data_IF_383271159609
#
_entry.id   IF_383271159609
#
_cell.length_a   1.000
_cell.length_b   1.000
_cell.length_c   1.000
_cell.angle_alpha   90.00
_cell.angle_beta   90.00
_cell.angle_gamma   90.00
#
_symmetry.space_group_name_H-M   'P 1'
#
loop_
_entity.id
_entity.type
_entity.pdbx_description
1 polymer ?
#
# COMPACT_ATOMS: atom_id res chain seq x y z
N UNK A 1 -44.63 73.74 -29.68
CA UNK A 1 -45.06 71.89 -29.00
C UNK A 1 -44.07 71.26 -30.35
N UNK A 2 -42.78 70.47 -29.39
CA UNK A 2 -42.69 69.31 -30.44
C UNK A 2 -42.13 68.09 -29.30
N UNK A 3 -43.02 66.90 -30.21
CA UNK A 3 -43.27 65.64 -29.46
C UNK A 3 -41.03 64.98 -29.17
N UNK A 4 -40.99 64.60 -28.23
CA UNK A 4 -40.20 64.00 -27.67
C UNK A 4 -40.00 62.58 -28.23
N UNK A 5 -39.29 61.97 -29.03
CA UNK A 5 -39.37 60.71 -29.50
C UNK A 5 -37.93 59.63 -28.46
N UNK A 6 -38.31 59.08 -28.25
CA UNK A 6 -37.22 58.39 -27.22
C UNK A 6 -36.95 56.62 -28.18
N UNK A 7 -35.68 56.24 -28.52
CA UNK A 7 -35.51 55.71 -28.95
C UNK A 7 -34.70 54.57 -27.73
N UNK A 8 -35.39 53.10 -27.84
CA UNK A 8 -34.89 52.24 -26.59
C UNK A 8 -33.99 51.24 -27.77
N UNK A 9 -32.96 51.61 -27.00
CA UNK A 9 -32.11 50.92 -27.44
C UNK A 9 -31.38 49.19 -26.89
N UNK A 10 -32.56 48.23 -27.67
CA UNK A 10 -32.13 47.00 -26.82
C UNK A 10 -30.88 46.23 -27.07
N UNK A 11 -29.76 46.42 -25.70
CA UNK A 11 -28.33 45.96 -25.84
C UNK A 11 -28.68 44.25 -26.06
N UNK A 12 -28.56 43.76 -26.87
CA UNK A 12 -28.35 42.05 -26.80
C UNK A 12 -27.00 41.68 -26.34
N UNK A 13 -27.44 40.85 -24.80
CA UNK A 13 -26.13 40.49 -24.15
C UNK A 13 -26.00 38.94 -24.98
N UNK A 14 -24.97 38.97 -25.64
CA UNK A 14 -24.11 37.33 -26.20
C UNK A 14 -23.87 37.01 -24.75
N UNK A 15 -24.47 36.22 -24.08
CA UNK A 15 -23.95 34.97 -23.06
C UNK A 15 -23.11 33.67 -23.83
N UNK A 16 -21.99 34.42 -23.94
CA UNK A 16 -20.73 33.36 -24.55
C UNK A 16 -21.02 32.15 -23.52
N UNK A 17 -21.27 31.13 -23.85
CA UNK A 17 -21.21 29.62 -22.91
C UNK A 17 -19.92 29.45 -23.08
N UNK A 18 -19.20 29.16 -21.82
CA UNK A 18 -17.32 29.04 -21.89
C UNK A 18 -17.89 26.94 -21.97
N UNK A 19 -17.73 26.65 -23.03
CA UNK A 19 -17.78 25.34 -22.90
C UNK A 19 -16.71 24.55 -21.60
N UNK A 20 -18.00 24.08 -21.17
CA UNK A 20 -16.91 22.99 -19.83
C UNK A 20 -16.51 21.77 -20.42
N UNK A 21 -14.81 22.30 -20.45
CA UNK A 21 -14.34 20.70 -20.74
C UNK A 21 -14.39 19.47 -20.05
N UNK A 22 -15.93 18.91 -20.61
CA UNK A 22 -15.92 17.42 -20.02
C UNK A 22 -14.63 16.61 -19.46
N UNK A 23 -13.88 16.51 -18.92
CA UNK A 23 -12.85 15.37 -18.39
C UNK A 23 -13.23 14.18 -18.72
N UNK A 24 -12.85 13.87 -19.50
CA UNK A 24 -12.91 11.92 -19.69
C UNK A 24 -12.91 11.58 -18.27
N UNK A 25 -13.75 11.01 -17.69
CA UNK A 25 -13.34 10.09 -16.29
C UNK A 25 -12.92 9.52 -16.87
N UNK A 26 -11.61 8.65 -16.97
CA UNK A 26 -11.05 7.53 -17.09
C UNK A 26 -11.66 6.36 -15.88
N UNK A 27 -12.78 5.57 -16.72
CA UNK A 27 -13.06 4.97 -15.44
C UNK A 27 -11.45 4.33 -14.81
N UNK A 28 -11.46 4.08 -13.76
CA UNK A 28 -10.51 3.72 -12.57
C UNK A 28 -10.26 2.04 -12.77
N UNK A 29 -9.51 1.61 -13.30
CA UNK A 29 -8.97 0.15 -13.34
C UNK A 29 -9.67 -1.08 -12.36
N UNK A 30 -10.50 -1.78 -11.89
CA UNK A 30 -10.63 -2.27 -10.75
C UNK A 30 -9.88 -3.49 -10.66
N UNK A 31 -9.28 -4.01 -9.44
CA UNK A 31 -8.37 -5.09 -8.82
C UNK A 31 -9.51 -6.38 -9.41
N UNK A 32 -8.89 -7.09 -9.96
CA UNK A 32 -9.50 -8.53 -9.88
C UNK A 32 -9.05 -9.54 -8.42
N UNK A 33 -7.59 -9.23 -7.77
CA UNK A 33 -8.22 -10.09 -6.21
C UNK A 33 -7.86 -8.61 -5.20
N UNK A 34 -9.02 -9.03 -4.04
CA UNK A 34 -9.61 -8.28 -3.43
C UNK A 34 -9.30 -8.67 -1.72
N UNK A 35 -8.86 -9.46 -1.89
CA UNK A 35 -8.34 -10.71 -0.54
C UNK A 35 -7.69 -11.79 -0.70
N UNK A 36 -6.47 -11.93 0.20
CA UNK A 36 -6.19 -13.07 0.41
C UNK A 36 -6.37 -14.26 0.54
N UNK A 37 -7.41 -14.05 2.01
CA UNK A 37 -8.64 -15.08 3.15
C UNK A 37 -7.42 -15.07 4.31
N UNK A 38 -7.54 -15.94 5.29
CA UNK A 38 -7.44 -15.36 6.34
C UNK A 38 -6.19 -16.33 7.08
N UNK A 39 -5.60 -17.54 5.86
CA UNK A 39 -4.66 -18.20 6.47
C UNK A 39 -3.04 -18.07 5.89
N UNK A 40 -2.37 -16.69 6.57
CA UNK A 40 -1.45 -16.59 5.81
C UNK A 40 -0.10 -15.97 7.05
N UNK A 41 0.03 -16.69 8.12
CA UNK A 41 0.80 -16.19 9.16
C UNK A 41 1.86 -15.72 9.02
N UNK A 42 2.74 -16.33 8.07
CA UNK A 42 3.87 -15.75 7.27
C UNK A 42 4.66 -15.00 6.22
N UNK A 43 4.78 -13.42 6.46
CA UNK A 43 4.92 -12.89 5.24
C UNK A 43 6.38 -12.30 5.12
N UNK A 44 7.03 -11.91 4.14
CA UNK A 44 8.16 -11.10 3.79
C UNK A 44 7.95 -9.88 3.33
N UNK A 45 7.97 -9.09 3.63
CA UNK A 45 8.18 -7.29 3.10
C UNK A 45 9.51 -6.99 2.45
N UNK A 46 9.37 -6.98 1.44
CA UNK A 46 10.47 -6.97 0.52
C UNK A 46 10.25 -5.00 -0.14
N UNK A 47 10.76 -4.26 -0.08
CA UNK A 47 10.64 -2.96 -0.07
C UNK A 47 11.50 -1.43 0.54
N UNK A 48 11.46 -0.64 1.13
CA UNK A 48 11.94 0.90 1.24
C UNK A 48 11.86 1.08 2.54
N UNK A 49 12.19 2.44 2.40
CA UNK A 49 11.62 3.58 4.21
C UNK A 49 10.40 3.42 4.39
N UNK A 50 9.77 3.48 3.25
CA UNK A 50 8.67 3.51 3.81
C UNK A 50 7.79 2.35 4.85
N UNK A 51 8.55 0.72 4.80
CA UNK A 51 8.67 0.13 5.62
C UNK A 51 8.79 -0.18 6.90
N UNK A 52 10.34 0.67 6.93
CA UNK A 52 10.63 0.03 8.22
C UNK A 52 10.79 1.61 9.03
N UNK A 53 9.90 2.95 8.64
CA UNK A 53 9.88 4.25 9.83
C UNK A 53 8.72 3.84 10.68
N UNK A 54 8.98 4.16 11.60
CA UNK A 54 8.77 4.13 13.01
C UNK A 54 8.42 2.85 13.96
N UNK A 55 10.00 1.99 13.61
CA UNK A 55 10.09 0.40 14.36
C UNK A 55 9.22 -0.05 13.08
N UNK A 56 8.89 0.04 12.04
CA UNK A 56 8.27 -1.08 11.45
C UNK A 56 7.24 -0.92 11.06
N UNK A 57 6.51 -1.69 9.71
CA UNK A 57 5.47 -1.45 9.44
C UNK A 57 4.86 -2.90 9.99
N UNK A 58 5.53 -3.84 9.89
CA UNK A 58 5.70 -5.24 9.88
C UNK A 58 5.50 -5.70 11.22
N UNK A 59 6.55 -4.74 12.38
CA UNK A 59 6.39 -5.11 13.65
C UNK A 59 5.23 -4.73 13.83
N UNK A 60 3.98 -3.80 13.69
CA UNK A 60 2.71 -3.40 13.94
C UNK A 60 2.00 -4.28 13.59
N UNK A 61 2.05 -4.87 11.85
CA UNK A 61 1.40 -5.99 11.94
C UNK A 61 1.05 -6.97 12.91
N UNK A 62 2.63 -7.66 13.03
CA UNK A 62 2.37 -8.82 13.97
C UNK A 62 1.48 -8.66 15.27
N UNK A 63 1.78 -7.29 15.77
CA UNK A 63 0.80 -6.66 16.80
C UNK A 63 -0.30 -6.89 16.33
N UNK A 64 -0.89 -6.44 15.29
CA UNK A 64 -2.48 -6.77 15.12
C UNK A 64 -3.35 -7.92 15.12
N UNK A 65 -2.13 -8.66 14.52
CA UNK A 65 -2.29 -10.24 14.17
C UNK A 65 -2.17 -11.09 15.81
N UNK A 66 -1.64 -10.99 16.08
CA UNK A 66 -1.52 -11.36 17.28
C UNK A 66 -2.52 -11.18 18.64
N UNK A 67 -3.22 -9.77 18.26
CA UNK A 67 -4.38 -9.26 19.45
C UNK A 67 -5.62 -9.70 18.34
N UNK A 68 -5.95 -9.95 17.20
CA UNK A 68 -6.79 -10.28 16.62
C UNK A 68 -7.10 -11.99 16.34
N UNK A 69 -5.87 -12.75 17.06
CA UNK A 69 -5.75 -14.18 17.25
C UNK A 69 -5.44 -14.84 18.99
N UNK A 70 -6.12 -14.30 19.82
CA UNK A 70 -6.23 -14.21 21.19
C UNK A 70 -5.67 -15.81 21.67
N UNK A 71 -6.18 -16.58 21.04
CA UNK A 71 -6.09 -18.70 21.46
C UNK A 71 -4.95 -18.37 20.42
N UNK A 72 -4.00 -17.74 19.84
CA UNK A 72 -2.60 -18.27 19.29
C UNK A 72 -2.56 -19.41 18.76
N UNK A 73 -3.80 -19.24 17.40
CA UNK A 73 -3.74 -20.51 16.82
C UNK A 73 -2.61 -20.17 15.56
N UNK A 74 -2.15 -19.25 15.42
CA UNK A 74 -1.58 -19.07 14.15
C UNK A 74 0.05 -18.83 14.97
N UNK A 75 1.27 -18.61 14.04
CA UNK A 75 2.60 -18.22 14.57
C UNK A 75 2.57 -17.28 13.76
N UNK A 76 2.20 -16.16 13.99
CA UNK A 76 2.58 -14.99 12.77
C UNK A 76 3.96 -13.94 13.09
N UNK A 77 4.50 -14.60 12.05
CA UNK A 77 5.86 -14.19 11.53
C UNK A 77 6.43 -13.12 10.11
N UNK A 78 6.28 -11.60 10.48
CA UNK A 78 6.98 -11.35 9.46
C UNK A 78 8.17 -10.83 9.80
N UNK A 79 8.65 -10.78 8.20
CA UNK A 79 10.42 -10.88 8.36
C UNK A 79 10.34 -9.54 6.87
N UNK A 80 11.19 -8.53 7.11
CA UNK A 80 11.50 -7.50 6.15
C UNK A 80 13.13 -7.11 5.80
N UNK A 81 13.03 -6.93 4.94
CA UNK A 81 14.22 -6.85 3.86
C UNK A 81 13.69 -5.28 3.09
N UNK A 82 14.69 -4.46 3.96
CA UNK A 82 14.81 -3.02 3.18
C UNK A 82 15.95 -2.55 2.13
N UNK A 83 15.45 -1.77 1.34
CA UNK A 83 17.30 -1.03 0.89
C UNK A 83 16.29 0.59 0.65
N UNK A 84 17.06 1.58 1.88
CA UNK A 84 16.53 3.06 1.34
C UNK A 84 16.26 3.24 0.23
N UNK A 85 15.45 3.90 -0.18
CA UNK A 85 15.16 4.14 -1.63
C UNK A 85 14.84 3.24 -2.67
N UNK A 86 14.89 2.07 -2.20
CA UNK A 86 14.98 1.09 -3.26
C UNK A 86 13.55 1.72 -4.26
N UNK A 87 13.83 0.50 -5.77
CA UNK A 87 12.77 -0.18 -6.63
C UNK A 87 12.64 -1.43 -6.46
N UNK A 88 11.98 -2.34 -7.38
CA UNK A 88 11.93 -3.62 -7.37
C UNK A 88 13.10 -4.14 -8.17
N UNK A 89 13.93 -3.36 -8.96
CA UNK A 89 15.15 -3.94 -9.49
C UNK A 89 16.42 -4.54 -8.35
N UNK A 90 16.27 -3.55 -7.44
CA UNK A 90 17.31 -3.26 -6.43
C UNK A 90 17.22 -4.53 -5.52
N UNK A 91 16.00 -5.58 -5.70
CA UNK A 91 16.10 -6.75 -4.57
C UNK A 91 16.34 -7.92 -5.32
N UNK A 92 17.17 -8.75 -4.77
CA UNK A 92 17.94 -9.98 -5.58
C UNK A 92 16.24 -11.06 -5.15
N UNK A 93 14.70 -11.05 -5.35
CA UNK A 93 13.76 -11.86 -4.81
C UNK A 93 14.40 -12.71 -4.44
N UNK A 94 14.78 -13.57 -5.46
CA UNK A 94 15.22 -15.10 -5.33
C UNK A 94 16.12 -15.28 -4.06
N UNK A 95 17.36 -14.67 -3.88
CA UNK A 95 18.13 -15.12 -2.90
C UNK A 95 17.23 -14.97 -0.95
N UNK A 96 16.06 -14.66 -1.17
CA UNK A 96 15.37 -14.12 0.14
C UNK A 96 14.68 -15.54 0.44
N UNK A 97 14.33 -16.31 -0.44
CA UNK A 97 13.68 -17.54 -0.60
C UNK A 97 14.53 -18.74 -0.90
N UNK A 98 15.69 -18.77 -0.80
CA UNK A 98 16.87 -20.07 -0.84
C UNK A 98 16.64 -20.38 0.61
N UNK A 99 17.05 -21.97 0.90
CA UNK A 99 17.12 -22.72 2.37
C UNK A 99 18.06 -22.18 3.04
N UNK A 100 17.66 -22.12 4.42
CA UNK A 100 18.77 -21.22 5.26
C UNK A 100 18.86 -19.67 4.58
N UNK A 101 18.16 -18.75 4.04
CA UNK A 101 18.06 -17.81 4.15
C UNK A 101 17.24 -16.75 5.25
N UNK A 102 16.93 -15.69 5.15
CA UNK A 102 16.53 -14.69 5.96
C UNK A 102 14.67 -15.26 6.65
N UNK A 103 15.11 -15.20 8.11
CA UNK A 103 14.15 -16.48 9.03
C UNK A 103 13.94 -17.45 8.83
N UNK A 104 14.95 -18.22 8.15
CA UNK A 104 15.00 -19.45 8.42
C UNK A 104 15.90 -19.95 9.79
N UNK A 105 16.36 -19.35 10.42
CA UNK A 105 17.28 -19.48 11.96
C UNK A 105 16.95 -19.03 13.21
N UNK A 106 17.00 -19.59 14.11
CA UNK A 106 16.79 -19.42 15.43
C UNK A 106 18.63 -19.23 16.12
N UNK A 107 18.22 -18.99 17.21
CA UNK A 107 19.49 -19.57 18.22
C UNK A 107 19.25 -20.02 19.42
N UNK A 108 19.50 -20.98 19.69
CA UNK A 108 19.59 -22.03 20.84
C UNK A 108 20.12 -21.13 22.23
N UNK A 109 19.61 -22.05 23.11
CA UNK A 109 19.99 -21.57 24.82
C UNK A 109 21.74 -21.37 25.38
N UNK A 110 22.32 -21.59 23.80
CA UNK A 110 24.25 -21.53 23.88
C UNK A 110 24.34 -20.14 23.06
N UNK A 111 24.01 -19.56 22.33
CA UNK A 111 23.79 -18.58 21.33
C UNK A 111 24.24 -19.41 19.86
N UNK A 112 23.99 -20.62 19.98
CA UNK A 112 24.88 -20.99 18.44
C UNK A 112 23.35 -20.72 17.59
N UNK A 113 23.82 -20.43 16.09
CA UNK A 113 23.12 -20.85 15.03
C UNK A 113 22.27 -21.90 14.74
N UNK A 114 20.63 -21.82 14.71
CA UNK A 114 20.09 -23.45 14.82
C UNK A 114 19.15 -23.10 13.70
N UNK A 115 20.18 -23.40 12.21
CA UNK A 115 18.87 -23.62 11.27
C UNK A 115 17.35 -24.34 11.03
N UNK A 116 16.31 -23.48 11.02
CA UNK A 116 15.05 -24.14 10.82
C UNK A 116 14.74 -24.56 9.67
N UNK A 117 14.06 -26.01 9.74
CA UNK A 117 14.05 -27.09 8.57
C UNK A 117 12.58 -26.26 8.36
N UNK A 118 12.06 -25.53 7.43
CA UNK A 118 11.02 -25.36 7.04
C UNK A 118 10.96 -25.28 5.61
N UNK A 119 9.64 -26.11 4.98
CA UNK A 119 9.28 -26.63 3.83
C UNK A 119 8.96 -25.15 3.09
N UNK A 120 8.39 -24.17 3.40
CA UNK A 120 8.00 -23.19 3.21
C UNK A 120 8.72 -21.77 3.98
N UNK A 121 9.36 -20.96 3.29
CA UNK A 121 9.88 -19.77 4.33
C UNK A 121 9.00 -19.07 4.88
N UNK A 122 7.91 -18.45 3.18
CA UNK A 122 6.90 -17.33 3.29
C UNK A 122 5.38 -17.98 2.75
N UNK A 123 4.27 -17.60 3.25
CA UNK A 123 3.08 -17.79 2.66
C UNK A 123 2.97 -16.29 1.12
N UNK A 124 3.41 -15.11 1.98
CA UNK A 124 3.13 -14.24 0.83
C UNK A 124 4.27 -12.93 1.10
N UNK A 125 4.47 -12.83 -0.06
CA UNK A 125 5.67 -11.43 -0.34
C UNK A 125 4.96 -10.40 -0.83
N UNK A 126 4.71 -9.41 0.04
CA UNK A 126 4.30 -8.24 0.36
C UNK A 126 5.72 -6.99 -0.36
N UNK A 127 5.69 -6.87 -1.70
CA UNK A 127 6.60 -6.33 -2.34
C UNK A 127 6.14 -4.25 -2.57
N UNK A 128 6.98 -3.13 -2.46
CA UNK A 128 6.72 -1.88 -2.47
C UNK A 128 8.14 -1.37 -3.77
N UNK A 129 7.74 -0.75 -4.97
CA UNK A 129 8.56 0.05 -5.99
C UNK A 129 8.94 0.69 -4.88
N UNK A 130 10.15 1.74 -5.38
CA UNK A 130 10.21 3.15 -5.09
C UNK A 130 8.45 3.98 -5.26
N UNK A 131 8.50 4.75 -4.56
CA UNK A 131 7.43 6.17 -4.00
C UNK A 131 7.11 6.48 -5.67
N UNK A 132 7.93 6.91 -6.83
CA UNK A 132 8.00 7.59 -8.10
C UNK A 132 7.50 6.65 -9.13
N UNK A 133 8.34 5.27 -8.78
CA UNK A 133 8.78 4.63 -9.93
C UNK A 133 7.13 4.01 -10.89
N UNK A 134 6.67 3.90 -10.50
CA UNK A 134 5.49 3.12 -11.03
C UNK A 134 5.11 4.41 -12.05
N UNK A 135 5.12 5.62 -11.84
CA UNK A 135 4.15 6.71 -12.64
C UNK A 135 5.58 7.12 -13.21
N UNK A 136 6.99 6.93 -12.89
CA UNK A 136 7.86 8.28 -13.46
C UNK A 136 7.91 7.31 -15.00
N UNK A 137 8.55 8.05 -15.92
CA UNK A 137 8.13 8.19 -17.62
C UNK A 137 9.54 7.23 -17.72
N UNK A 138 10.25 7.08 -17.15
CA UNK A 138 11.23 6.67 -17.53
C UNK A 138 11.63 5.06 -16.54
N UNK A 139 11.10 5.00 -15.29
CA UNK A 139 10.77 3.76 -14.81
C UNK A 139 9.83 3.14 -14.65
N UNK A 140 8.49 3.48 -15.21
CA UNK A 140 7.55 2.58 -15.23
C UNK A 140 7.65 1.53 -15.65
N UNK A 141 8.58 1.03 -17.05
CA UNK A 141 8.69 -0.27 -17.81
C UNK A 141 9.28 -1.14 -16.85
N UNK A 142 10.58 -0.35 -15.71
CA UNK A 142 11.37 -1.01 -15.21
C UNK A 142 10.10 -1.74 -13.68
N UNK A 143 9.28 -0.86 -13.16
CA UNK A 143 8.03 -1.41 -12.45
C UNK A 143 7.47 -2.16 -13.19
N UNK A 144 6.85 -2.47 -14.21
CA UNK A 144 6.01 -3.41 -15.15
C UNK A 144 6.97 -5.10 -14.79
N UNK A 145 8.02 -4.53 -15.97
CA UNK A 145 9.33 -5.51 -16.01
C UNK A 145 9.79 -6.61 -14.35
N UNK A 146 9.85 -5.83 -13.23
CA UNK A 146 9.66 -6.57 -12.20
C UNK A 146 9.13 -6.69 -11.42
N UNK A 147 7.88 -6.31 -11.27
CA UNK A 147 6.17 -6.24 -10.78
C UNK A 147 6.30 -7.66 -11.47
N UNK A 148 6.36 -8.40 -12.34
CA UNK A 148 5.86 -9.59 -13.10
C UNK A 148 7.36 -10.51 -12.78
N UNK A 149 8.47 -10.56 -13.17
CA UNK A 149 9.93 -10.95 -12.47
C UNK A 149 9.80 -11.92 -11.32
N UNK A 150 9.35 -10.56 -9.99
CA UNK A 150 9.64 -10.89 -9.00
C UNK A 150 8.43 -11.80 -8.80
N UNK A 151 6.98 -11.51 -9.16
CA UNK A 151 5.87 -12.40 -8.96
C UNK A 151 6.40 -13.73 -9.19
N UNK A 152 6.57 -14.19 -10.21
CA UNK A 152 6.96 -15.67 -11.32
C UNK A 152 8.11 -16.05 -9.71
N UNK A 153 8.99 -15.83 -9.85
CA UNK A 153 9.84 -16.23 -8.74
C UNK A 153 9.10 -16.32 -7.38
N UNK A 154 8.49 -15.37 -6.54
CA UNK A 154 7.59 -15.84 -5.45
C UNK A 154 6.56 -17.11 -5.81
N UNK A 155 5.91 -16.88 -6.47
CA UNK A 155 5.34 -17.85 -6.69
C UNK A 155 5.74 -19.63 -6.89
N UNK A 156 7.11 -19.45 -7.94
CA UNK A 156 7.58 -20.80 -7.77
C UNK A 156 8.36 -21.09 -6.35
N UNK A 157 8.36 -20.03 -5.55
CA UNK A 157 8.91 -20.43 -4.14
C UNK A 157 7.17 -21.09 -3.18
N UNK A 158 6.32 -21.07 -3.85
CA UNK A 158 4.87 -21.30 -3.28
C UNK A 158 4.31 -20.11 -2.26
N UNK A 159 4.65 -19.03 -2.59
CA UNK A 159 3.99 -17.60 -1.80
C UNK A 159 3.52 -16.88 -2.79
N UNK A 160 2.26 -16.28 -2.33
CA UNK A 160 1.47 -15.45 -3.27
C UNK A 160 2.41 -13.87 -3.49
N UNK A 161 2.01 -13.41 -4.24
CA UNK A 161 2.53 -12.11 -4.39
C UNK A 161 1.60 -11.23 -4.12
N UNK A 162 2.09 -9.71 -3.38
CA UNK A 162 1.33 -8.82 -3.14
C UNK A 162 1.87 -7.69 -3.53
N UNK A 163 1.39 -6.80 -4.43
CA UNK A 163 1.76 -5.52 -4.21
C UNK A 163 0.96 -4.06 -2.96
N UNK A 164 1.91 -3.35 -2.42
CA UNK A 164 2.22 -2.13 -1.70
C UNK A 164 2.10 -0.95 -2.12
N UNK A 165 0.77 -0.68 -2.55
CA UNK A 165 0.48 1.09 -3.17
C UNK A 165 0.93 1.90 -2.12
N UNK A 166 2.55 2.68 -2.24
CA UNK A 166 2.07 3.52 -1.37
C UNK A 166 1.51 4.56 -1.87
N UNK A 167 1.85 6.18 -0.75
CA UNK A 167 0.54 6.88 -0.90
C UNK A 167 1.62 8.34 -1.68
N UNK A 168 0.98 9.28 -2.26
CA UNK A 168 1.06 10.31 -2.78
C UNK A 168 2.12 11.22 -1.47
N UNK A 169 3.05 11.95 -2.23
CA UNK A 169 3.78 12.70 -1.42
C UNK A 169 2.79 14.00 -0.95
N UNK A 170 2.91 14.84 0.74
CA UNK A 170 2.09 15.35 1.10
C UNK A 170 2.16 16.93 -0.17
N UNK A 171 3.08 17.04 -0.20
CA UNK A 171 2.93 18.50 -1.87
C UNK A 171 2.22 18.04 -3.05
N UNK A 172 1.99 16.79 -3.45
CA UNK A 172 1.93 15.66 -4.79
C UNK A 172 0.74 15.02 -4.60
N UNK A 173 -0.57 15.42 -4.11
CA UNK A 173 -1.59 14.53 -3.80
C UNK A 173 -2.22 14.24 -5.38
N UNK A 174 -2.02 14.77 -6.46
CA UNK A 174 -1.73 14.16 -7.90
C UNK A 174 -1.24 12.86 -7.86
N UNK A 175 -0.53 12.71 -7.75
CA UNK A 175 0.39 11.44 -7.70
C UNK A 175 -0.64 10.08 -7.08
N UNK A 176 -1.81 10.40 -6.41
CA UNK A 176 -3.04 9.30 -5.83
C UNK A 176 -3.42 8.57 -7.00
N UNK A 177 -4.19 9.29 -7.86
CA UNK A 177 -4.60 8.12 -9.28
C UNK A 177 -3.50 7.50 -10.22
N UNK A 178 -2.73 8.22 -10.56
CA UNK A 178 -1.79 7.37 -11.24
C UNK A 178 -0.89 6.31 -10.56
N UNK A 179 -0.69 6.80 -9.30
CA UNK A 179 -0.03 5.43 -8.10
C UNK A 179 -1.33 4.33 -8.16
N UNK A 180 -2.31 4.87 -8.71
CA UNK A 180 -3.86 3.58 -7.93
C UNK A 180 -3.36 2.64 -8.98
N UNK A 181 -3.39 3.70 -10.24
CA UNK A 181 -4.20 2.78 -11.58
C UNK A 181 -2.77 2.06 -12.02
N UNK A 182 -1.69 2.59 -11.93
CA UNK A 182 -0.46 1.76 -12.21
C UNK A 182 0.03 0.32 -11.45
N UNK A 183 0.05 0.41 -10.05
CA UNK A 183 -0.40 -0.87 -9.14
C UNK A 183 -1.55 -1.69 -9.18
N UNK A 184 -3.01 -1.15 -10.05
CA UNK A 184 -3.74 -1.86 -10.19
C UNK A 184 -3.64 -2.97 -11.40
N UNK A 185 -3.02 -2.07 -12.17
CA UNK A 185 -2.71 -3.21 -13.69
C UNK A 185 -1.68 -4.02 -13.11
N UNK A 186 -0.47 -3.32 -12.89
CA UNK A 186 0.51 -4.05 -12.42
C UNK A 186 -0.38 -5.99 -11.27
N UNK A 187 -1.12 -5.27 -10.53
CA UNK A 187 -1.61 -6.66 -9.80
C UNK A 187 -2.54 -7.01 -11.04
N UNK A 188 -3.23 -6.88 -11.13
CA UNK A 188 -4.42 -7.89 -11.94
C UNK A 188 -3.36 -8.75 -13.41
N UNK A 189 -2.75 -7.84 -14.01
CA UNK A 189 -1.53 -8.39 -14.68
C UNK A 189 -0.66 -9.49 -14.06
N UNK A 190 -0.35 -9.62 -13.00
CA UNK A 190 0.06 -10.79 -11.76
C UNK A 190 -1.01 -11.36 -11.43
N UNK A 191 -2.39 -11.35 -11.38
CA UNK A 191 -2.49 -11.96 -10.03
C UNK A 191 -2.47 -11.86 -8.83
N UNK A 192 -2.08 -10.47 -8.65
CA UNK A 192 -1.82 -10.14 -7.64
C UNK A 192 -2.74 -9.49 -6.40
N UNK A 193 -2.68 -9.56 -5.21
CA UNK A 193 -3.66 -8.87 -4.26
C UNK A 193 -2.83 -7.27 -4.57
N UNK A 194 -3.45 -6.09 -4.39
CA UNK A 194 -3.02 -5.25 -4.40
C UNK A 194 -3.04 -4.21 -2.95
N UNK A 195 -2.44 -4.18 -1.85
CA UNK A 195 -2.66 -3.08 -0.47
C UNK A 195 -3.04 -1.53 -1.02
N UNK A 196 -3.95 -1.34 -0.49
CA UNK A 196 -4.61 0.29 -1.52
C UNK A 196 -4.01 1.57 -0.58
N UNK A 197 -2.85 0.95 0.38
CA UNK A 197 -2.51 2.25 1.00
C UNK A 197 -2.25 3.81 0.92
N UNK A 198 -1.74 4.08 -0.35
CA UNK A 198 -2.09 5.78 -0.95
C UNK A 198 -3.41 5.97 -1.00
N UNK A 199 -4.57 5.03 -1.49
CA UNK A 199 -5.81 5.53 -1.33
C UNK A 199 -6.40 5.81 -0.18
N UNK A 200 -6.18 5.23 0.97
CA UNK A 200 -6.61 5.22 2.37
C UNK A 200 -6.21 6.65 3.06
N UNK A 201 -4.27 6.85 2.45
CA UNK A 201 -3.86 8.22 2.82
C UNK A 201 -4.79 9.37 2.16
N UNK A 202 -5.34 9.21 1.04
CA UNK A 202 -5.52 10.20 0.68
C UNK A 202 -6.89 10.99 1.38
N UNK A 203 -8.11 9.27 1.32
CA UNK A 203 -9.25 9.53 2.30
C UNK A 203 -9.30 9.46 3.26
N UNK A 204 -8.43 9.38 3.85
CA UNK A 204 -8.44 9.57 5.39
C UNK A 204 -7.83 11.40 5.46
N UNK A 205 -6.44 11.77 4.76
CA UNK A 205 -6.29 13.53 4.72
C UNK A 205 -8.11 14.16 3.81
N UNK A 206 -8.59 13.56 2.83
CA UNK A 206 -9.75 14.35 2.48
C UNK A 206 -10.89 14.33 4.07
N UNK A 207 -10.93 13.31 4.80
CA UNK A 207 -12.23 13.46 5.55
C UNK A 207 -11.38 14.22 7.47
N UNK A 208 -10.11 14.48 7.12
CA UNK A 208 -9.46 14.74 8.42
C UNK A 208 -8.30 15.53 8.07
N UNK A 209 -8.23 16.99 7.82
CA UNK A 209 -7.42 17.39 6.92
C UNK A 209 -6.29 17.66 7.94
N UNK A 210 -6.65 18.04 8.89
CA UNK A 210 -5.44 17.94 10.56
C UNK A 210 -4.80 17.13 10.88
N UNK A 211 -5.17 15.64 10.52
CA UNK A 211 -4.00 14.94 10.54
C UNK A 211 -3.14 14.51 9.67
N UNK A 212 -2.12 14.70 10.65
CA UNK A 212 -0.66 14.62 10.36
C UNK A 212 -0.07 12.88 9.77
N UNK A 213 -0.09 12.64 8.34
CA UNK A 213 0.00 11.14 8.33
C UNK A 213 1.50 11.41 7.75
N UNK A 214 2.19 12.38 7.54
CA UNK A 214 3.29 12.64 6.94
C UNK A 214 4.50 13.05 8.35
N UNK A 215 5.98 12.38 8.22
CA UNK A 215 6.90 13.16 8.83
C UNK A 215 7.53 14.61 8.07
N UNK A 216 8.17 15.26 8.40
CA UNK A 216 8.24 16.77 8.09
C UNK A 216 8.71 17.05 6.87
N UNK A 217 9.53 15.71 6.31
CA UNK A 217 9.90 15.81 4.57
C UNK A 217 8.44 15.35 3.38
N UNK A 218 7.43 15.32 3.90
CA UNK A 218 6.35 15.20 3.32
C UNK A 218 6.41 14.04 2.63
N UNK A 219 7.50 12.68 2.83
CA UNK A 219 7.27 12.21 2.06
C UNK A 219 6.66 10.60 2.85
N UNK A 220 7.98 10.36 4.02
CA UNK A 220 8.07 9.06 4.74
C UNK A 220 7.05 9.41 5.81
N UNK A 221 6.30 8.64 6.47
CA UNK A 221 5.20 7.96 7.26
C UNK A 221 5.54 8.55 8.74
N UNK A 222 4.52 9.73 9.39
CA UNK A 222 4.64 9.83 10.79
C UNK A 222 3.98 8.31 11.26
N UNK A 223 4.08 8.31 12.96
CA UNK A 223 3.60 7.13 13.47
C UNK A 223 1.99 6.74 13.05
N UNK A 224 1.37 7.78 12.90
CA UNK A 224 0.04 7.35 12.66
C UNK A 224 -0.24 7.60 11.14
N UNK A 225 0.86 7.68 10.05
CA UNK A 225 0.72 7.09 8.99
C UNK A 225 1.08 5.85 9.18
N UNK A 226 2.24 5.54 9.55
CA UNK A 226 2.22 3.66 9.60
C UNK A 226 1.57 2.97 10.11
N UNK A 227 0.60 3.71 11.14
CA UNK A 227 -0.48 2.69 11.90
C UNK A 227 -1.68 2.76 11.23
N UNK A 228 -1.67 3.90 10.19
CA UNK A 228 -3.15 3.61 8.98
C UNK A 228 -2.36 2.39 7.81
N UNK A 229 -1.92 2.75 7.36
CA UNK A 229 -0.60 2.18 6.29
C UNK A 229 -0.54 0.53 7.17
N UNK A 230 -0.40 0.01 8.15
CA UNK A 230 -0.61 -1.17 8.67
C UNK A 230 -2.08 -1.53 9.26
N UNK A 231 -3.28 -1.05 9.15
CA UNK A 231 -4.41 -1.19 9.09
C UNK A 231 -4.64 -1.61 7.51
N UNK A 232 -4.23 -1.15 6.83
CA UNK A 232 -5.10 -1.09 5.38
C UNK A 232 -4.53 -2.91 5.19
N UNK A 233 -2.96 -3.20 5.38
CA UNK A 233 -2.08 -4.15 4.80
C UNK A 233 -3.02 -5.48 5.83
N UNK A 234 -3.67 -4.94 7.34
CA UNK A 234 -4.19 -5.88 8.16
C UNK A 234 -5.68 -6.48 7.23
N UNK A 235 -6.36 -5.71 7.06
CA UNK A 235 -7.43 -5.78 6.23
C UNK A 235 -7.00 -5.90 4.60
N UNK A 236 -6.87 -5.62 4.01
CA UNK A 236 -6.13 -6.44 2.79
C UNK A 236 -5.88 -7.83 2.94
N UNK A 237 -5.00 -8.06 3.40
CA UNK A 237 -4.63 -9.70 3.56
C UNK A 237 -5.67 -10.25 4.22
N UNK A 238 -6.65 -10.18 5.19
CA UNK A 238 -7.25 -11.01 6.34
C UNK A 238 -8.84 -11.03 5.74
N UNK A 239 -8.84 -10.31 5.02
CA UNK A 239 -10.53 -9.83 4.44
C UNK A 239 -11.11 -9.32 6.04
N UNK A 240 -10.45 -8.82 6.91
CA UNK A 240 -10.71 -8.93 8.13
C UNK A 240 -11.31 -6.82 8.35
N UNK A 241 -12.50 -6.05 9.07
CA UNK A 241 -12.72 -5.05 9.27
C UNK A 241 -11.95 -4.88 10.97
N UNK A 242 -11.19 -3.60 11.08
CA UNK A 242 -10.93 -3.01 11.70
C UNK A 242 -11.76 -2.13 13.02
N UNK A 243 -12.84 -2.02 12.65
CA UNK A 243 -14.50 -1.39 13.09
C UNK A 243 -14.06 -2.37 14.81
N UNK A 244 -14.61 -1.40 15.40
CA UNK A 244 -14.78 -1.36 16.65
C UNK A 244 -15.05 -2.45 17.48
N UNK A 245 -15.53 -4.15 16.34
CA UNK A 245 -15.61 -5.10 17.27
C UNK A 245 -14.62 -6.22 18.02
N UNK A 246 -13.37 -5.47 17.36
CA UNK A 246 -11.70 -5.90 17.36
C UNK A 246 -11.59 -5.23 19.28
N UNK A 247 -11.74 -3.80 19.08
CA UNK A 247 -11.20 -3.32 20.48
C UNK A 247 -12.38 -2.68 21.25
N UNK A 248 -13.72 -3.60 21.32
CA UNK A 248 -14.88 -3.07 22.23
C UNK A 248 -14.53 -3.82 23.50
N UNK A 249 -13.99 -5.30 23.45
CA UNK A 249 -13.55 -5.95 25.36
C UNK A 249 -13.07 -5.79 26.02
N UNK A 250 -12.14 -5.10 25.30
CA UNK A 250 -11.21 -4.04 26.77
C UNK A 250 -11.84 -3.23 27.78
N UNK A 251 -12.50 -3.41 28.30
CA UNK A 251 -12.27 -2.34 29.43
C UNK A 251 -11.69 -2.74 30.34
N UNK A 252 -10.64 -1.84 30.41
CA UNK A 252 -9.79 -2.13 31.62
C UNK A 252 -11.02 -2.50 32.96
N UNK A 253 -10.77 -3.75 33.48
CA UNK A 253 -11.25 -3.73 35.05
C UNK A 253 -10.18 -2.80 35.55
N UNK A 254 -10.49 -1.68 36.46
CA UNK A 254 -9.42 -1.15 37.25
C UNK A 254 -9.57 -2.27 38.90
#
# INVERSE_FOLDING_TARGET
>A
MPKLFRVLALAFIALGGIPAAAGVAHAQTKPLVTTLGPDFPTGIFIGNSFFYYNNGLPGHLSLMEKAADPDHKQDYRNTMVTIGGSGFDWHDVESYFRPNAIGSYSFDENNNVVFNKLDKLFDVAVMMDCSQCPIHPKLNSVFTDYARKNSDIVRAKGAKPVFFMSWAYADKPEMTAPLAEAYTIAGNANNALVIPAGLAFARAIGKQPELNLYAPDKRHPSLAGTYLATCVVFAAMTGRSLLPSVWATRRCRR
#
